data_IF_254076807705
#
_entry.id   IF_254076807705
#
_cell.length_a   1.000
_cell.length_b   1.000
_cell.length_c   1.000
_cell.angle_alpha   90.00
_cell.angle_beta   90.00
_cell.angle_gamma   90.00
#
_symmetry.space_group_name_H-M   'P 1'
#
loop_
_entity.id
_entity.type
_entity.pdbx_description
1 polymer ?
#
# COMPACT_ATOMS: atom_id res chain seq x y z
N UNK A 1 11.24 -10.84 -19.91
CA UNK A 1 10.92 -10.63 -18.26
C UNK A 1 9.59 -9.34 -17.95
N UNK A 2 9.30 -9.42 -17.06
CA UNK A 2 8.21 -9.12 -17.13
C UNK A 2 8.26 -7.02 -16.77
N UNK A 3 7.41 -6.86 -17.66
CA UNK A 3 7.19 -5.10 -17.70
C UNK A 3 7.70 -4.31 -16.49
N UNK A 4 8.20 -3.79 -15.91
CA UNK A 4 7.90 -2.93 -14.49
C UNK A 4 7.72 -1.92 -14.96
N UNK A 5 6.75 -1.65 -13.44
CA UNK A 5 6.04 -0.61 -13.29
C UNK A 5 6.76 1.01 -13.47
N UNK A 6 6.19 1.85 -13.56
CA UNK A 6 6.66 3.26 -13.63
C UNK A 6 7.40 3.17 -11.85
N UNK A 7 6.70 3.14 -11.10
CA UNK A 7 7.21 2.89 -9.30
C UNK A 7 8.14 2.01 -9.05
N UNK A 8 8.63 0.71 -9.74
CA UNK A 8 9.36 0.04 -9.72
C UNK A 8 10.81 0.78 -10.59
N UNK A 9 10.71 1.30 -11.99
CA UNK A 9 11.55 2.40 -12.54
C UNK A 9 12.41 3.43 -11.72
N UNK A 10 11.86 4.14 -11.56
CA UNK A 10 12.28 5.47 -10.80
C UNK A 10 12.52 4.76 -9.41
N UNK A 11 11.63 3.94 -8.78
CA UNK A 11 12.19 3.46 -7.46
C UNK A 11 13.74 3.08 -7.14
N UNK A 12 13.95 1.51 -8.30
CA UNK A 12 15.55 1.03 -8.75
C UNK A 12 16.20 2.21 -8.74
N UNK A 13 15.94 3.54 -10.02
CA UNK A 13 16.74 4.24 -9.95
C UNK A 13 17.18 5.00 -8.87
N UNK A 14 16.40 5.31 -8.10
CA UNK A 14 17.01 5.89 -6.68
C UNK A 14 17.71 4.86 -5.70
N UNK A 15 17.39 4.27 -6.10
CA UNK A 15 18.16 3.02 -5.29
C UNK A 15 19.58 2.91 -5.94
N UNK A 16 19.52 2.26 -7.15
CA UNK A 16 20.97 2.31 -7.88
C UNK A 16 21.53 3.38 -7.37
N UNK A 17 21.50 4.90 -7.70
CA UNK A 17 21.99 5.72 -7.67
C UNK A 17 22.35 5.77 -5.96
N UNK A 18 21.65 5.90 -4.46
CA UNK A 18 22.16 5.51 -3.42
C UNK A 18 22.91 4.70 -3.10
N UNK A 19 22.79 3.26 -3.16
CA UNK A 19 23.54 1.85 -3.10
C UNK A 19 25.02 2.23 -4.22
N UNK A 20 24.91 3.27 -4.82
CA UNK A 20 26.45 2.76 -5.82
C UNK A 20 26.53 1.45 -6.86
N UNK A 21 25.42 1.04 -7.20
CA UNK A 21 25.07 -0.22 -8.07
C UNK A 21 24.53 0.00 -9.89
N UNK A 22 24.67 -0.61 -10.41
CA UNK A 22 24.60 -0.64 -12.10
C UNK A 22 23.27 -0.91 -11.87
N UNK A 23 22.47 -1.50 -11.81
CA UNK A 23 21.45 -2.03 -11.64
C UNK A 23 20.08 -2.77 -10.65
N UNK A 24 19.04 -2.09 -10.35
CA UNK A 24 18.59 -2.93 -8.98
C UNK A 24 17.12 -3.48 -10.29
N UNK A 25 16.79 -4.78 -9.77
CA UNK A 25 16.30 -5.97 -10.07
C UNK A 25 15.04 -5.64 -9.08
N UNK A 26 13.50 -6.30 -9.75
CA UNK A 26 12.53 -5.99 -8.97
C UNK A 26 12.80 -7.49 -7.58
N UNK A 27 13.12 -8.45 -7.68
CA UNK A 27 13.69 -9.32 -6.22
C UNK A 27 14.07 -8.78 -5.61
N UNK A 28 15.78 -7.64 -5.73
CA UNK A 28 16.54 -7.48 -5.04
C UNK A 28 16.53 -6.77 -3.72
N UNK A 29 16.85 -6.98 -2.88
CA UNK A 29 16.54 -6.53 -1.06
C UNK A 29 17.99 -5.35 -0.76
N UNK A 30 17.23 -4.39 -0.88
CA UNK A 30 17.82 -3.44 -0.12
C UNK A 30 18.81 -3.18 0.61
N UNK A 31 18.84 -3.71 1.60
CA UNK A 31 20.01 -4.23 2.89
C UNK A 31 20.74 -5.00 2.33
N UNK A 32 20.53 -6.20 1.44
CA UNK A 32 21.75 -6.96 0.50
C UNK A 32 22.69 -6.13 -0.50
N UNK A 33 22.38 -5.30 -1.01
CA UNK A 33 22.61 -4.41 -2.19
C UNK A 33 23.06 -3.21 -1.02
N UNK A 34 23.71 -3.35 0.17
CA UNK A 34 24.43 -2.52 0.92
C UNK A 34 23.48 -1.08 1.67
N UNK A 35 22.51 -1.34 1.96
CA UNK A 35 21.62 -0.26 2.55
C UNK A 35 21.98 -0.50 3.52
N UNK A 36 21.64 0.96 4.59
CA UNK A 36 21.71 0.76 6.04
C UNK A 36 20.81 2.31 6.83
N UNK A 37 20.73 2.39 7.41
CA UNK A 37 19.42 3.03 7.90
C UNK A 37 19.95 4.64 7.73
N UNK A 38 20.81 5.13 7.11
CA UNK A 38 20.85 6.18 6.58
C UNK A 38 20.10 6.56 5.42
N UNK A 39 20.83 5.57 4.50
CA UNK A 39 20.28 5.23 2.80
C UNK A 39 19.02 5.05 3.08
N UNK A 40 18.35 3.98 4.02
CA UNK A 40 16.76 3.78 3.47
C UNK A 40 16.07 4.64 4.32
N UNK A 41 16.70 5.92 5.32
CA UNK A 41 16.32 7.46 4.99
C UNK A 41 15.95 8.07 4.03
N UNK A 42 16.74 8.29 3.57
CA UNK A 42 17.35 9.31 2.12
C UNK A 42 16.16 8.24 1.08
N UNK A 43 16.34 6.97 0.71
CA UNK A 43 15.51 6.37 -0.09
C UNK A 43 14.05 6.59 0.06
N UNK A 44 13.33 6.05 1.30
CA UNK A 44 12.60 6.75 1.58
C UNK A 44 12.00 8.42 1.28
N UNK A 45 12.73 9.51 1.71
CA UNK A 45 12.46 10.52 1.29
C UNK A 45 12.32 11.22 0.09
N UNK A 46 13.31 10.68 -0.85
CA UNK A 46 13.87 10.98 -2.05
C UNK A 46 11.78 10.16 -2.99
N UNK A 47 11.38 8.57 -2.62
CA UNK A 47 10.64 8.52 -3.21
C UNK A 47 9.31 8.71 -2.49
N UNK A 48 9.29 9.53 -1.22
CA UNK A 48 8.09 10.30 -0.88
C UNK A 48 7.72 11.49 -1.38
N UNK A 49 9.09 12.24 -1.89
CA UNK A 49 8.82 13.86 -2.66
C UNK A 49 7.89 12.94 -4.40
N UNK A 50 8.88 11.98 -4.58
CA UNK A 50 9.09 12.03 -5.57
C UNK A 50 7.36 11.50 -6.38
N UNK A 51 6.60 10.65 -5.55
CA UNK A 51 5.42 10.38 -5.88
C UNK A 51 4.52 10.79 -4.69
N UNK A 52 4.72 11.75 -3.81
CA UNK A 52 3.87 12.76 -2.89
C UNK A 52 3.39 11.48 -2.22
N UNK A 53 3.76 10.79 -1.44
CA UNK A 53 3.37 9.57 -0.50
C UNK A 53 3.84 9.83 0.55
N UNK A 54 3.76 8.91 1.81
CA UNK A 54 4.14 9.72 2.74
C UNK A 54 4.59 8.13 3.66
N UNK A 55 5.41 7.31 3.19
CA UNK A 55 6.24 6.31 3.62
C UNK A 55 7.15 6.75 4.99
N UNK A 56 7.03 5.42 6.19
CA UNK A 56 8.07 5.79 7.01
C UNK A 56 9.08 4.82 6.55
N UNK A 57 10.49 4.99 7.11
CA UNK A 57 11.55 3.85 7.15
C UNK A 57 11.20 2.52 7.44
N UNK A 58 10.39 2.25 8.41
CA UNK A 58 9.65 0.92 8.74
C UNK A 58 9.00 0.14 7.37
N UNK A 59 8.77 1.19 7.06
CA UNK A 59 7.97 0.32 5.64
C UNK A 59 8.73 -0.60 4.50
N UNK A 60 9.40 0.94 4.61
CA UNK A 60 10.97 0.27 3.87
C UNK A 60 11.62 -1.50 4.50
N UNK A 61 11.73 -1.34 5.81
CA UNK A 61 12.01 -2.48 6.34
C UNK A 61 11.36 -3.80 6.76
N UNK A 62 9.90 -3.35 6.28
CA UNK A 62 8.59 -5.04 6.21
C UNK A 62 9.06 -4.87 4.84
N UNK A 63 8.96 -4.26 3.31
CA UNK A 63 8.85 -4.71 2.65
C UNK A 63 10.64 -4.10 1.87
N UNK A 64 11.42 -5.00 2.03
CA UNK A 64 12.82 -4.45 1.79
C UNK A 64 13.16 -4.84 0.34
N UNK A 65 12.30 -5.75 -0.82
CA UNK A 65 12.58 -6.35 -1.84
C UNK A 65 11.88 -4.52 -2.84
N UNK A 66 12.10 -4.35 -4.11
CA UNK A 66 11.97 -3.62 -4.86
C UNK A 66 10.55 -3.56 -5.22
N UNK A 67 10.17 -4.88 -5.21
CA UNK A 67 8.60 -5.10 -5.73
C UNK A 67 7.64 -4.71 -5.11
N UNK A 68 7.99 -5.19 -3.67
CA UNK A 68 7.10 -5.07 -2.67
C UNK A 68 6.86 -3.88 -1.98
N UNK A 69 8.31 -3.04 -1.96
CA UNK A 69 7.90 -1.65 -1.80
C UNK A 69 7.03 -0.84 -2.76
N UNK A 70 7.48 -0.86 -3.76
CA UNK A 70 6.74 -0.03 -5.05
C UNK A 70 5.15 -1.11 -5.42
N UNK A 71 5.29 -1.99 -4.80
CA UNK A 71 3.74 -2.83 -4.75
C UNK A 71 3.03 -1.36 -3.81
N UNK A 72 3.23 -1.34 -2.73
CA UNK A 72 2.79 -0.01 -1.36
C UNK A 72 2.55 1.63 -2.25
N UNK A 73 3.15 1.10 -3.10
CA UNK A 73 3.30 2.96 -3.85
C UNK A 73 2.06 2.78 -4.51
N UNK A 74 1.92 1.52 -5.78
CA UNK A 74 0.96 1.43 -6.09
C UNK A 74 -0.81 1.13 -5.83
N UNK A 75 -0.37 0.83 -4.70
CA UNK A 75 -2.00 1.07 -3.56
C UNK A 75 -2.27 2.23 -3.25
N UNK A 76 -1.36 3.05 -3.48
CA UNK A 76 -1.74 4.30 -3.20
C UNK A 76 -2.44 5.73 -3.91
N UNK A 77 -3.38 6.17 -3.62
CA UNK A 77 -4.21 6.86 -4.97
C UNK A 77 -3.97 8.46 -4.03
N UNK A 78 -3.46 8.96 -5.24
CA UNK A 78 -2.67 10.40 -4.77
C UNK A 78 -3.75 11.29 -5.73
N UNK A 79 -5.37 12.12 -5.06
CA UNK A 79 -6.90 12.88 -5.92
C UNK A 79 -6.62 14.53 -5.20
N UNK A 80 -6.23 15.06 -6.54
CA UNK A 80 -6.49 16.45 -6.41
C UNK A 80 -7.73 17.01 -6.95
N UNK A 81 -7.92 18.45 -5.99
CA UNK A 81 -9.83 18.93 -6.21
C UNK A 81 -10.41 18.31 -5.27
N UNK A 82 -11.93 18.65 -5.70
CA UNK A 82 -13.28 18.37 -4.57
C UNK A 82 -13.05 16.73 -4.77
N UNK A 83 -13.27 16.21 -3.52
CA UNK A 83 -13.90 14.89 -3.57
C UNK A 83 -15.25 14.98 -2.84
N UNK A 84 -16.24 13.98 -3.57
CA UNK A 84 -17.02 14.10 -2.53
C UNK A 84 -17.10 12.84 -2.06
N UNK A 85 -16.66 12.37 -0.50
CA UNK A 85 -16.24 11.20 -0.02
C UNK A 85 -18.03 9.67 0.05
N UNK A 86 -19.13 10.94 0.15
CA UNK A 86 -20.27 10.00 -0.04
C UNK A 86 -20.40 9.10 -1.42
N UNK A 87 -20.38 10.16 -2.36
CA UNK A 87 -20.75 9.56 -3.76
C UNK A 87 -19.37 8.79 -3.83
N UNK A 88 -17.86 8.58 -3.40
CA UNK A 88 -16.80 7.97 -3.24
C UNK A 88 -17.33 6.29 -3.01
N UNK A 89 -17.98 6.31 -1.40
CA UNK A 89 -18.17 5.18 -1.00
C UNK A 89 -19.36 4.48 -1.21
N UNK A 90 -20.17 5.20 -2.16
CA UNK A 90 -21.29 4.56 -3.12
C UNK A 90 -20.88 3.82 -4.14
N UNK A 91 -19.77 4.67 -4.63
CA UNK A 91 -19.20 4.09 -6.34
C UNK A 91 -18.33 2.30 -5.68
N UNK A 92 -17.87 2.57 -4.63
CA UNK A 92 -16.81 1.91 -4.42
C UNK A 92 -17.91 0.38 -3.72
N UNK A 93 -18.99 0.51 -3.04
CA UNK A 93 -19.99 -0.45 -2.81
C UNK A 93 -20.77 -1.01 -4.07
N UNK A 94 -21.23 0.11 -4.91
CA UNK A 94 -21.57 -0.45 -5.92
C UNK A 94 -20.65 -1.68 -6.65
N UNK A 95 -19.48 -1.35 -6.61
CA UNK A 95 -18.20 -2.15 -7.54
C UNK A 95 -18.33 -2.99 -6.56
N UNK A 96 -18.53 -3.31 -5.22
CA UNK A 96 -18.67 -4.49 -4.63
C UNK A 96 -19.78 -5.72 -4.87
N UNK A 97 -21.19 -4.33 -4.84
CA UNK A 97 -22.35 -4.96 -5.32
C UNK A 97 -22.21 -6.18 -6.56
N UNK A 98 -21.60 -5.47 -7.74
CA UNK A 98 -21.68 -6.12 -8.84
C UNK A 98 -20.69 -6.88 -9.06
N UNK A 99 -19.50 -7.02 -8.26
CA UNK A 99 -18.08 -7.95 -8.17
C UNK A 99 -18.30 -9.37 -7.37
N UNK A 100 -18.57 -10.28 -8.03
CA UNK A 100 -18.73 -11.59 -7.11
C UNK A 100 -16.97 -11.92 -6.29
N UNK A 101 -16.01 -11.38 -7.12
CA UNK A 101 -15.37 -11.97 -6.55
C UNK A 101 -14.76 -11.15 -5.29
N UNK A 102 -15.36 -9.37 -5.13
CA UNK A 102 -15.03 -9.08 -4.19
C UNK A 102 -15.91 -9.11 -3.14
N UNK A 103 -16.70 -10.38 -2.89
CA UNK A 103 -17.57 -10.64 -2.23
C UNK A 103 -17.52 -11.89 -1.72
N UNK A 104 -16.44 -12.48 -2.12
CA UNK A 104 -15.87 -14.14 -2.35
C UNK A 104 -14.89 -14.10 -0.89
N UNK A 105 -15.28 -14.88 0.03
CA UNK A 105 -15.03 -15.17 1.34
C UNK A 105 -14.43 -17.07 1.70
N UNK A 106 -13.79 -17.35 2.73
CA UNK A 106 -13.54 -18.85 2.79
C UNK A 106 -14.26 -19.40 4.33
N UNK A 107 -14.82 -19.94 4.27
CA UNK A 107 -15.22 -20.73 5.75
C UNK A 107 -14.59 -21.95 6.41
N UNK A 108 -14.41 -21.78 6.98
CA UNK A 108 -13.18 -23.45 7.72
C UNK A 108 -14.24 -23.62 8.43
N UNK A 109 -15.30 -25.09 7.43
CA UNK A 109 -15.89 -26.11 7.79
C UNK A 109 -15.76 -27.56 7.89
N UNK A 110 -15.38 -28.11 8.76
CA UNK A 110 -14.31 -29.42 9.21
C UNK A 110 -13.14 -29.22 8.53
N UNK A 111 -12.88 -29.72 7.99
CA UNK A 111 -11.20 -30.05 7.18
C UNK A 111 -11.46 -29.51 6.01
N UNK A 112 -11.58 -28.48 5.33
CA UNK A 112 -11.45 -27.91 3.88
C UNK A 112 -11.44 -26.62 4.24
N UNK A 113 -11.66 -25.90 3.68
CA UNK A 113 -11.82 -24.04 3.42
C UNK A 113 -13.11 -24.11 2.17
N UNK A 114 -14.02 -23.97 2.75
CA UNK A 114 -15.36 -23.80 1.59
C UNK A 114 -15.37 -22.34 1.09
N UNK A 115 -15.60 -22.07 0.06
CA UNK A 115 -15.76 -20.54 -0.47
C UNK A 115 -16.73 -20.38 -0.76
N UNK A 116 -17.79 -19.36 0.02
CA UNK A 116 -18.76 -18.29 0.18
C UNK A 116 -19.01 -16.95 -0.56
N UNK A 117 -20.14 -16.74 -0.67
CA UNK A 117 -20.22 -15.43 -1.56
C UNK A 117 -20.99 -14.62 -0.32
N UNK A 118 -20.99 -13.45 -0.15
CA UNK A 118 -22.36 -12.51 0.68
C UNK A 118 -23.03 -12.01 0.01
N UNK A 119 -24.20 -11.93 -0.24
CA UNK A 119 -25.26 -11.70 -1.00
C UNK A 119 -25.25 -10.16 -0.92
N UNK A 120 -24.60 -9.50 0.26
CA UNK A 120 -24.43 -7.92 0.59
C UNK A 120 -23.57 -7.60 0.75
N UNK A 121 -22.50 -6.97 0.60
CA UNK A 121 -21.18 -6.62 1.41
C UNK A 121 -20.80 -5.34 1.16
N UNK A 122 -20.34 -4.22 2.31
CA UNK A 122 -20.70 -2.77 2.83
C UNK A 122 -19.00 -2.97 3.32
N UNK A 123 -18.66 -2.16 2.59
CA UNK A 123 -16.89 -1.62 2.73
C UNK A 123 -17.58 0.35 3.23
N UNK A 124 -17.30 0.43 4.55
CA UNK A 124 -17.04 1.46 4.94
C UNK A 124 -15.65 2.27 4.54
N UNK A 125 -15.94 3.68 4.55
CA UNK A 125 -14.62 4.65 4.24
C UNK A 125 -14.28 5.29 5.27
N UNK A 126 -13.16 4.85 5.57
CA UNK A 126 -12.47 5.91 7.47
C UNK A 126 -11.80 7.01 6.53
N UNK A 127 -12.48 8.11 6.78
CA UNK A 127 -11.80 9.15 6.49
C UNK A 127 -11.02 10.05 7.90
N UNK A 128 -9.69 10.22 7.74
CA UNK A 128 -9.24 11.41 8.53
C UNK A 128 -8.67 12.68 7.87
N UNK A 129 -9.08 13.67 8.77
CA UNK A 129 -8.88 15.14 7.87
C UNK A 129 -7.61 15.22 8.56
N UNK A 130 -6.63 16.24 7.97
CA UNK A 130 -5.39 16.30 7.69
C UNK A 130 -4.97 17.81 7.68
N UNK A 131 -5.63 18.31 7.55
CA UNK A 131 -6.02 19.92 7.25
C UNK A 131 -5.00 20.87 8.24
N UNK A 132 -5.38 20.77 9.12
CA UNK A 132 -5.14 21.17 10.56
C UNK A 132 -3.48 20.63 11.03
N UNK A 133 -2.84 19.63 10.95
CA UNK A 133 -1.89 18.73 11.14
C UNK A 133 -0.90 19.58 10.69
N UNK A 134 0.23 19.91 11.88
CA UNK A 134 1.67 19.74 11.24
C UNK A 134 2.45 18.65 10.16
N UNK A 135 3.37 18.05 9.55
CA UNK A 135 3.97 17.72 8.48
C UNK A 135 4.39 16.09 9.43
N UNK A 136 4.79 16.77 10.71
CA UNK A 136 4.84 15.47 11.43
C UNK A 136 3.25 14.52 11.80
N UNK A 137 2.68 15.53 12.48
CA UNK A 137 1.61 14.89 12.96
C UNK A 137 0.48 13.97 11.70
N UNK A 138 0.87 15.06 10.47
CA UNK A 138 0.11 14.28 8.90
C UNK A 138 1.25 12.98 8.92
N UNK A 139 2.01 12.68 8.64
CA UNK A 139 3.13 11.95 8.23
C UNK A 139 2.28 10.72 9.70
N UNK A 140 2.39 10.81 11.16
CA UNK A 140 1.46 9.93 12.04
C UNK A 140 0.86 9.21 11.93
N UNK A 141 -0.29 10.39 11.60
CA UNK A 141 -1.36 9.92 11.25
C UNK A 141 -1.47 8.79 9.67
N UNK A 142 -0.98 9.06 8.89
CA UNK A 142 -0.67 8.08 7.89
C UNK A 142 -0.54 7.16 8.35
N UNK A 143 1.03 6.85 8.39
CA UNK A 143 1.51 5.60 9.14
C UNK A 143 0.59 5.25 9.98
N UNK A 144 -0.16 5.76 10.88
CA UNK A 144 -1.05 4.68 11.71
C UNK A 144 -2.11 3.84 10.96
N UNK A 145 -3.08 5.31 9.74
CA UNK A 145 -3.70 4.40 9.01
C UNK A 145 -3.31 3.23 8.14
N UNK A 146 -2.30 3.42 7.17
CA UNK A 146 -1.46 2.55 6.84
C UNK A 146 -1.54 0.94 7.50
N UNK A 147 -0.58 1.40 8.56
CA UNK A 147 -0.91 0.02 9.79
C UNK A 147 -2.51 -0.15 10.21
N UNK A 148 -3.00 0.46 10.39
CA UNK A 148 -4.11 -0.45 10.48
C UNK A 148 -4.95 -0.60 9.44
N UNK A 149 -4.69 -0.82 8.22
CA UNK A 149 -5.16 -1.65 7.08
C UNK A 149 -4.34 -2.76 6.99
N UNK A 150 -3.03 -2.14 7.16
CA UNK A 150 -2.06 -3.57 7.07
C UNK A 150 -1.73 -4.51 7.86
N UNK A 151 -2.97 -4.15 8.92
CA UNK A 151 -3.05 -5.57 10.38
C UNK A 151 -4.29 -5.95 10.09
N UNK A 152 -5.38 -4.48 9.25
CA UNK A 152 -6.76 -5.24 8.49
C UNK A 152 -6.96 -5.45 7.31
N UNK A 153 -5.77 -6.27 6.71
CA UNK A 153 -6.38 -7.44 6.03
C UNK A 153 -7.29 -8.47 7.14
N UNK A 154 -8.26 -8.15 6.85
CA UNK A 154 -9.23 -9.16 8.01
C UNK A 154 -9.48 -10.41 6.67
N UNK A 155 -8.76 -11.72 6.94
CA UNK A 155 -8.16 -12.58 5.77
C UNK A 155 -10.15 -12.71 5.95
N UNK A 156 -10.63 -12.64 4.44
CA UNK A 156 -11.64 -13.28 4.00
C UNK A 156 -11.89 -14.81 4.55
N UNK A 157 -11.18 -14.96 5.83
CA UNK A 157 -11.71 -16.27 6.35
C UNK A 157 -12.46 -15.78 7.79
N UNK A 158 -13.46 -15.17 8.13
CA UNK A 158 -14.56 -15.26 9.27
C UNK A 158 -15.08 -13.94 8.82
N UNK A 159 -16.09 -13.71 8.25
CA UNK A 159 -17.18 -12.55 8.29
C UNK A 159 -18.71 -13.50 7.85
N UNK A 160 -19.47 -13.14 9.63
CA UNK A 160 -21.05 -13.84 9.21
C UNK A 160 -21.60 -13.29 8.39
#
# INVERSE_FOLDING_TARGET
MPVKTRSQEITGEIWSQLLNVDHVDIDDDFFSLGGHSLKATQAVSRVNETFGIHFSVKTLFEYSDLFSFCSQIDQALKMKGWLDIRALEKAINEIVRRHEPLRTFFIKKDRAPVQKIAPMAHIPLNVTNLEKKTDEETQEALAMALAKDAGEISPLQNRP
#
